data_IF_524825350727
#
_entry.id   IF_524825350727
#
_cell.length_a   1.000
_cell.length_b   1.000
_cell.length_c   1.000
_cell.angle_alpha   90.00
_cell.angle_beta   90.00
_cell.angle_gamma   90.00
#
_symmetry.space_group_name_H-M   'P 1'
#
loop_
_entity.id
_entity.type
_entity.pdbx_description
1 polymer ?
#
# COMPACT_ATOMS: atom_id res chain seq x y z
N UNK A 1 6.72 17.31 0.36
CA UNK A 1 7.09 16.10 -0.79
C UNK A 1 6.90 14.43 0.17
N UNK A 2 5.98 13.95 -0.30
CA UNK A 2 6.58 12.48 1.38
C UNK A 2 7.45 11.55 -0.10
N UNK A 3 8.77 10.83 1.00
CA UNK A 3 9.41 9.87 0.04
C UNK A 3 8.83 8.90 -0.42
N UNK A 4 9.21 7.83 -0.77
CA UNK A 4 8.17 6.74 -2.16
C UNK A 4 8.24 5.46 -0.79
N UNK A 5 9.60 5.54 0.24
CA UNK A 5 9.28 4.62 1.22
C UNK A 5 8.27 4.73 2.15
N UNK A 6 7.94 6.39 2.36
CA UNK A 6 7.06 6.93 3.45
C UNK A 6 5.50 6.34 2.73
N UNK A 7 5.79 6.76 1.69
CA UNK A 7 4.04 6.55 0.59
C UNK A 7 3.85 5.14 0.49
N UNK A 8 4.92 4.53 0.65
CA UNK A 8 4.36 2.44 0.31
C UNK A 8 4.83 2.46 1.60
N UNK A 9 4.61 3.12 2.79
CA UNK A 9 4.05 2.54 4.10
C UNK A 9 2.50 3.16 4.59
N UNK A 10 2.40 4.42 4.20
CA UNK A 10 0.94 4.87 4.02
C UNK A 10 0.00 3.77 3.17
N UNK A 11 0.60 3.41 1.84
CA UNK A 11 -0.67 2.18 1.14
C UNK A 11 -0.67 1.10 1.54
N UNK A 12 0.46 0.76 2.62
CA UNK A 12 0.37 -0.94 2.64
C UNK A 12 -0.72 -0.54 4.48
N UNK A 13 -0.40 0.18 5.00
CA UNK A 13 -1.41 0.89 6.44
C UNK A 13 -2.76 0.62 5.47
N UNK A 14 -3.07 1.76 4.46
CA UNK A 14 -4.38 2.11 4.20
C UNK A 14 -5.25 0.69 3.42
N UNK A 15 -3.99 -0.40 2.79
CA UNK A 15 -4.90 -1.45 2.29
C UNK A 15 -5.18 -2.55 3.65
N UNK A 16 -4.15 -2.57 4.41
CA UNK A 16 -4.69 -3.27 5.79
C UNK A 16 -5.83 -2.70 6.33
N UNK A 17 -5.89 -1.81 6.47
CA UNK A 17 -7.43 -1.22 6.69
C UNK A 17 -8.59 -1.53 6.34
N UNK A 18 -8.41 -1.11 5.14
CA UNK A 18 -9.43 -1.77 4.25
C UNK A 18 -10.02 -3.18 4.27
N UNK A 19 -8.71 -3.91 4.55
CA UNK A 19 -9.10 -5.70 4.32
C UNK A 19 -9.58 -5.50 5.93
N UNK A 20 -9.07 -5.32 6.96
CA UNK A 20 -9.66 -5.23 8.76
C UNK A 20 -10.95 -4.79 8.49
N UNK A 21 -11.33 -3.98 7.93
CA UNK A 21 -12.47 -3.01 8.46
C UNK A 21 -13.88 -3.01 7.61
N UNK A 22 -13.08 -3.25 6.07
CA UNK A 22 -14.63 -3.33 4.96
C UNK A 22 -14.31 -4.88 4.75
N UNK A 23 -13.09 -5.28 4.96
CA UNK A 23 -12.98 -6.92 4.29
C UNK A 23 -12.69 -6.73 2.48
N UNK A 24 -12.14 -5.37 2.16
CA UNK A 24 -11.84 -5.56 0.99
C UNK A 24 -10.40 -5.87 0.65
N UNK A 25 -10.51 -7.11 -0.34
CA UNK A 25 -8.96 -8.12 -0.45
C UNK A 25 -8.49 -7.58 -1.95
N UNK A 26 -9.19 -6.67 -2.62
CA UNK A 26 -8.82 -6.66 -3.83
C UNK A 26 -9.29 -4.67 -3.89
N UNK A 27 -7.89 -4.18 -4.56
CA UNK A 27 -8.02 -2.59 -4.04
C UNK A 27 -7.82 -2.26 -5.49
N UNK A 28 -8.30 -1.59 -6.11
CA UNK A 28 -8.28 -0.82 -7.92
C UNK A 28 -6.91 0.17 -7.55
N UNK A 29 -6.34 0.29 -8.33
CA UNK A 29 -5.03 1.23 -8.53
C UNK A 29 -6.05 2.61 -8.30
N UNK A 30 -7.02 3.36 -9.29
CA UNK A 30 -7.57 4.03 -9.30
C UNK A 30 -7.60 4.57 -8.16
N UNK A 31 -8.41 3.74 -6.97
CA UNK A 31 -8.84 4.37 -5.71
C UNK A 31 -7.39 4.72 -4.95
N UNK A 32 -6.37 3.63 -5.15
CA UNK A 32 -4.85 4.12 -4.51
C UNK A 32 -4.66 5.89 -5.02
N UNK A 33 -4.80 6.19 -6.21
CA UNK A 33 -4.33 7.19 -6.65
C UNK A 33 -5.21 8.59 -5.96
N UNK A 34 -6.84 8.13 -6.27
CA UNK A 34 -7.36 9.01 -5.57
C UNK A 34 -7.50 9.55 -4.17
N UNK A 35 -7.01 8.11 -3.37
CA UNK A 35 -6.67 8.48 -1.68
C UNK A 35 -5.65 9.25 -1.26
N UNK A 36 -4.42 8.84 -2.18
CA UNK A 36 -3.19 9.78 -2.17
C UNK A 36 -2.87 10.66 -2.97
N UNK A 37 -3.89 11.57 -3.87
CA UNK A 37 -3.57 12.63 -4.25
C UNK A 37 -2.78 13.73 -3.71
N UNK A 38 -3.93 13.77 -2.68
CA UNK A 38 -3.24 15.56 -1.73
C UNK A 38 -1.77 14.95 -1.32
N UNK A 39 -1.36 13.94 -0.91
CA UNK A 39 0.08 13.65 -0.58
C UNK A 39 1.20 13.31 -1.23
N UNK A 40 0.45 13.48 -2.33
CA UNK A 40 1.77 12.84 -3.72
C UNK A 40 0.88 12.86 -5.01
N UNK A 41 2.06 12.54 -6.14
CA UNK A 41 1.54 12.89 -7.72
C UNK A 41 1.10 11.50 -7.76
N UNK A 42 0.71 11.46 -8.98
CA UNK A 42 0.39 10.03 -9.68
C UNK A 42 1.63 9.68 -9.93
N UNK A 43 2.63 9.81 -10.31
CA UNK A 43 3.79 9.27 -10.76
C UNK A 43 4.55 8.64 -9.17
N UNK A 44 4.69 9.63 -8.52
CA UNK A 44 5.17 8.99 -6.95
C UNK A 44 3.98 7.74 -6.22
N UNK A 45 3.00 7.80 -6.47
CA UNK A 45 2.30 6.97 -5.89
C UNK A 45 2.22 5.12 -7.30
N UNK A 46 2.49 5.10 -8.36
CA UNK A 46 3.10 4.44 -9.25
C UNK A 46 4.25 4.14 -8.90
N UNK A 47 5.25 4.94 -8.17
CA UNK A 47 6.74 4.44 -8.02
C UNK A 47 6.07 3.67 -6.66
N UNK A 48 5.90 4.18 -5.44
CA UNK A 48 5.08 3.54 -3.76
C UNK A 48 4.73 1.92 -4.51
N UNK A 49 3.83 1.90 -5.42
CA UNK A 49 3.29 0.25 -5.45
C UNK A 49 4.22 -0.25 -5.93
N UNK A 50 5.24 -0.18 -6.93
CA UNK A 50 5.95 -1.01 -8.13
C UNK A 50 7.04 -1.04 -6.46
N UNK A 51 7.73 -0.28 -5.77
CA UNK A 51 8.43 -0.78 -4.79
C UNK A 51 7.47 -1.87 -4.13
N UNK A 52 6.55 -2.12 -3.10
CA UNK A 52 5.74 -2.74 -2.12
C UNK A 52 5.55 -4.58 -3.36
N UNK A 53 5.62 -3.89 -4.64
CA UNK A 53 5.04 -5.11 -5.33
C UNK A 53 6.68 -5.97 -5.46
N UNK A 54 7.95 -5.17 -5.71
CA UNK A 54 9.04 -5.68 -6.27
C UNK A 54 9.34 -6.53 -4.56
N UNK A 55 8.67 -5.62 -3.36
CA UNK A 55 9.40 -6.49 -2.50
C UNK A 55 8.08 -7.95 -2.14
N UNK A 56 7.28 -7.94 -2.83
CA UNK A 56 6.60 -9.10 -2.41
C UNK A 56 5.11 -8.62 -1.33
N UNK A 57 4.91 -7.51 -0.81
CA UNK A 57 4.38 -7.23 -0.13
C UNK A 57 2.69 -7.20 -0.42
N UNK A 58 2.94 -6.19 -1.41
CA UNK A 58 1.51 -6.52 -2.32
C UNK A 58 1.33 -7.10 -3.63
N UNK A 59 0.22 -8.00 -4.01
CA UNK A 59 -0.26 -8.52 -5.40
C UNK A 59 -0.07 -7.91 -6.26
N UNK A 60 0.56 -8.14 -7.66
CA UNK A 60 0.90 -7.03 -8.74
C UNK A 60 -0.44 -7.22 -9.30
N UNK A 61 -1.17 -7.96 -9.32
CA UNK A 61 -2.91 -7.69 -10.36
C UNK A 61 -3.85 -7.24 -9.29
N UNK A 62 -3.78 -7.70 -8.33
CA UNK A 62 -5.25 -6.68 -7.36
C UNK A 62 -5.00 -6.25 -6.16
N UNK A 63 -3.59 -6.18 -5.97
CA UNK A 63 -3.06 -4.53 -4.88
C UNK A 63 -3.61 -5.34 -3.25
N UNK A 64 -3.77 -6.36 -3.54
CA UNK A 64 -3.83 -6.89 -1.43
C UNK A 64 -2.75 -7.32 -1.16
N UNK A 65 -2.95 -7.52 0.27
CA UNK A 65 -1.64 -7.61 1.09
C UNK A 65 -1.05 -9.23 0.71
N UNK A 66 -0.08 -9.16 0.27
CA UNK A 66 0.41 -10.76 0.75
C UNK A 66 0.85 -11.32 2.03
N UNK A 67 1.19 -12.49 2.15
CA UNK A 67 0.97 -12.84 3.89
C UNK A 67 2.65 -11.76 4.51
N UNK A 68 3.23 -11.56 3.50
CA UNK A 68 4.59 -11.21 3.99
C UNK A 68 4.24 -9.46 3.93
N UNK A 69 3.63 -9.32 3.30
CA UNK A 69 2.58 -7.58 3.44
C UNK A 69 2.38 -7.56 5.05
N UNK A 70 1.14 -8.69 5.61
CA UNK A 70 1.15 -8.56 6.81
C UNK A 70 1.98 -8.65 7.82
N UNK A 71 3.05 -9.36 7.50
CA UNK A 71 4.13 -9.45 8.74
C UNK A 71 4.71 -8.23 9.06
N UNK A 72 4.92 -7.73 7.60
CA UNK A 72 6.26 -6.46 7.41
C UNK A 72 5.16 -5.45 8.53
N UNK A 73 3.79 -5.44 8.16
CA UNK A 73 3.51 -4.01 8.74
C UNK A 73 3.49 -4.43 10.18
N UNK A 74 2.79 -5.60 10.46
CA UNK A 74 2.49 -6.16 12.26
C UNK A 74 4.09 -5.87 12.97
N UNK A 75 5.03 -6.09 12.19
CA UNK A 75 6.78 -6.06 12.49
C UNK A 75 7.13 -4.75 13.09
N UNK A 76 6.18 -3.93 11.84
CA UNK A 76 7.12 -2.17 12.33
C UNK A 76 5.76 -1.81 13.12
N UNK A 77 4.79 -1.98 13.69
CA UNK A 77 3.87 -1.75 14.76
C UNK A 77 3.92 -2.05 15.81
N UNK A 78 5.07 -3.09 16.04
CA UNK A 78 5.72 -3.59 17.15
C UNK A 78 5.98 -2.42 18.22
N UNK A 79 5.90 -2.14 19.55
CA UNK A 79 6.74 -0.93 20.25
C UNK A 79 7.85 -1.58 20.46
#
# INVERSE_FOLDING_TARGET
>A
MVEVKRLAEMILDFLHEEEEKRGRLNIPVAVLYKTFEKEAPYELVQQAVGFLVDRDLIASFSYSLTAKGRRERALRQKP
#
